data_IF_963280893521
#
_entry.id   IF_963280893521
#
_cell.length_a   1.000
_cell.length_b   1.000
_cell.length_c   1.000
_cell.angle_alpha   90.00
_cell.angle_beta   90.00
_cell.angle_gamma   90.00
#
_symmetry.space_group_name_H-M   'P 1'
#
loop_
_entity.id
_entity.type
_entity.pdbx_description
1 polymer ?
#
# COMPACT_ATOMS: atom_id res chain seq x y z
N UNK A 1 -8.69 -4.81 -8.07
CA UNK A 1 -7.20 -4.31 -6.48
C UNK A 1 -6.73 -3.06 -6.46
N UNK A 2 -5.87 -2.79 -5.71
CA UNK A 2 -5.23 -1.47 -6.06
C UNK A 2 -3.66 -2.04 -5.48
N UNK A 3 -2.99 -2.24 -5.89
CA UNK A 3 -1.22 -2.21 -6.05
C UNK A 3 -0.63 -1.53 -7.21
N UNK A 4 0.40 -0.64 -6.67
CA UNK A 4 0.63 -0.49 -8.49
C UNK A 4 1.82 -0.15 -8.44
N UNK A 5 3.51 -0.08 -8.89
CA UNK A 5 4.98 -0.08 -9.28
C UNK A 5 4.84 1.55 -8.41
N UNK A 6 5.79 1.29 -7.68
CA UNK A 6 6.02 2.72 -6.47
C UNK A 6 6.72 3.72 -7.29
N UNK A 7 6.51 4.63 -7.08
CA UNK A 7 6.76 5.85 -8.19
C UNK A 7 7.98 6.73 -6.72
N UNK A 8 8.46 7.63 -7.28
CA UNK A 8 9.56 8.12 -6.60
C UNK A 8 8.93 9.39 -5.55
N UNK A 9 7.69 9.73 -5.79
CA UNK A 9 7.02 10.68 -5.15
C UNK A 9 5.98 9.80 -3.93
N UNK A 10 6.35 8.56 -4.02
CA UNK A 10 5.55 7.72 -2.78
C UNK A 10 6.52 7.80 -1.61
N UNK A 11 7.91 8.30 -2.37
CA UNK A 11 8.86 8.03 -1.02
C UNK A 11 8.27 8.50 0.22
N UNK A 12 8.47 10.31 0.40
CA UNK A 12 8.13 10.74 1.30
C UNK A 12 7.12 10.33 1.69
N UNK A 13 5.79 9.75 1.61
CA UNK A 13 4.44 8.62 2.07
C UNK A 13 5.55 7.55 2.86
N UNK A 14 6.07 6.86 1.89
CA UNK A 14 6.79 5.64 2.78
C UNK A 14 7.63 5.78 3.86
N UNK A 15 8.39 6.92 4.01
CA UNK A 15 9.48 7.48 5.23
C UNK A 15 8.50 7.96 6.36
N UNK A 16 7.28 8.82 6.15
CA UNK A 16 5.89 8.76 6.91
C UNK A 16 5.51 7.34 7.91
N UNK A 17 5.24 6.60 7.13
CA UNK A 17 5.09 5.31 7.09
C UNK A 17 6.05 4.50 7.94
N UNK A 18 7.12 4.15 7.32
CA UNK A 18 8.16 3.46 8.08
C UNK A 18 8.77 4.48 9.38
N UNK A 19 8.46 5.03 9.57
CA UNK A 19 8.87 5.97 10.82
C UNK A 19 7.46 6.00 11.86
N UNK A 20 6.52 6.00 11.39
CA UNK A 20 5.46 5.25 12.47
C UNK A 20 5.54 3.72 12.47
N UNK A 21 6.05 3.35 11.76
CA UNK A 21 5.94 1.89 12.36
C UNK A 21 7.70 1.71 13.27
N UNK A 22 8.49 2.45 13.28
CA UNK A 22 9.70 2.87 14.64
C UNK A 22 9.22 3.20 15.26
N UNK A 23 8.50 4.05 15.66
CA UNK A 23 7.83 5.15 16.87
C UNK A 23 6.66 4.17 17.38
N UNK A 24 5.58 3.08 16.64
CA UNK A 24 4.64 2.29 17.10
C UNK A 24 4.98 0.85 17.11
N UNK A 25 6.20 0.09 16.43
CA UNK A 25 6.14 -1.29 16.40
C UNK A 25 7.72 -1.22 16.15
N UNK A 26 8.77 -0.58 17.14
CA UNK A 26 10.43 -0.58 16.85
C UNK A 26 10.60 -0.99 15.75
N UNK A 27 10.45 -1.13 14.42
CA UNK A 27 11.17 -0.89 13.16
C UNK A 27 11.19 -0.09 11.80
N UNK A 28 12.40 0.23 11.80
CA UNK A 28 13.82 -0.89 11.71
C UNK A 28 13.97 -0.11 13.14
N UNK A 29 14.85 -1.16 14.01
CA UNK A 29 14.69 -0.89 15.07
C UNK A 29 16.11 0.24 15.31
N UNK A 30 17.42 0.23 14.30
CA UNK A 30 17.81 1.76 14.14
C UNK A 30 17.15 2.52 13.31
N UNK A 31 17.05 3.97 13.61
CA UNK A 31 16.49 4.89 12.43
C UNK A 31 17.57 5.20 11.22
N UNK A 32 17.58 4.71 10.17
CA UNK A 32 18.55 5.05 8.97
C UNK A 32 18.92 6.78 9.12
N UNK A 33 20.19 6.75 9.31
CA UNK A 33 20.53 8.31 8.83
C UNK A 33 19.71 8.77 7.12
N UNK A 34 19.46 7.51 5.99
CA UNK A 34 18.78 8.19 5.08
C UNK A 34 17.73 7.18 5.07
N UNK A 35 16.58 7.59 4.97
CA UNK A 35 15.55 6.29 5.18
C UNK A 35 14.82 6.74 3.65
N UNK A 36 15.31 7.43 3.16
CA UNK A 36 14.59 7.09 1.15
C UNK A 36 16.03 5.97 0.77
N UNK A 37 17.18 6.24 0.92
CA UNK A 37 18.15 5.50 0.36
C UNK A 37 17.79 4.05 1.11
N UNK A 38 17.49 4.01 2.56
CA UNK A 38 17.00 2.74 3.05
C UNK A 38 15.87 2.26 2.49
N UNK A 39 14.87 2.84 1.29
CA UNK A 39 13.70 2.10 0.52
C UNK A 39 14.08 2.04 -0.63
N UNK A 40 15.16 2.45 -1.08
CA UNK A 40 15.75 2.44 -2.28
C UNK A 40 17.29 1.75 -2.75
N UNK A 41 17.33 0.98 -2.07
CA UNK A 41 18.48 0.32 -1.78
C UNK A 41 19.33 -0.17 -2.91
N UNK A 42 20.55 0.19 -3.30
CA UNK A 42 21.38 -0.84 -4.58
C UNK A 42 20.82 -2.09 -4.85
N UNK A 43 20.58 -1.84 -6.28
CA UNK A 43 20.39 -3.25 -6.74
C UNK A 43 19.04 -3.61 -6.33
N UNK A 44 18.02 -3.08 -5.74
CA UNK A 44 16.72 -3.17 -6.04
C UNK A 44 16.10 -3.64 -7.54
N UNK A 45 15.13 -4.67 -7.74
CA UNK A 45 14.96 -4.72 -9.01
C UNK A 45 13.64 -3.74 -9.18
N UNK A 46 12.64 -3.58 -8.18
CA UNK A 46 11.23 -3.42 -8.51
C UNK A 46 10.50 -3.16 -6.88
N UNK A 47 9.85 -2.00 -6.61
CA UNK A 47 9.00 -1.88 -5.77
C UNK A 47 7.44 -1.65 -6.16
N UNK A 48 6.08 -2.14 -5.19
CA UNK A 48 5.38 -1.79 -4.84
C UNK A 48 4.03 -0.84 -3.53
N UNK A 49 3.40 -0.14 -4.08
CA UNK A 49 3.07 0.16 -3.29
C UNK A 49 1.52 -0.18 -3.14
N UNK A 50 0.79 -0.41 -1.72
CA UNK A 50 -0.41 -1.27 -1.56
C UNK A 50 -0.93 0.40 -1.30
N UNK A 51 -1.80 0.96 -2.09
CA UNK A 51 -2.42 2.17 -1.95
C UNK A 51 -4.18 1.78 -1.22
N UNK A 52 -4.28 1.26 0.21
CA UNK A 52 -5.28 1.20 0.90
C UNK A 52 -5.38 0.73 2.43
N UNK A 53 -4.24 1.88 2.73
CA UNK A 53 -5.34 3.03 2.99
C UNK A 53 -6.40 2.98 4.04
N UNK A 54 -7.55 2.23 3.34
CA UNK A 54 -9.15 2.21 3.88
C UNK A 54 -9.13 1.64 5.16
N UNK A 55 -8.39 0.69 4.98
CA UNK A 55 -8.85 -0.87 6.03
C UNK A 55 -8.25 0.16 7.60
N UNK A 56 -6.83 0.83 7.37
CA UNK A 56 -6.49 1.89 8.42
C UNK A 56 -7.33 2.81 8.82
N UNK A 57 -8.69 3.17 8.05
CA UNK A 57 -9.32 4.25 8.18
C UNK A 57 -10.67 3.92 8.70
N UNK A 58 -10.69 2.79 8.96
CA UNK A 58 -12.01 1.96 9.17
C UNK A 58 -13.00 0.96 8.57
N UNK A 59 -12.65 1.44 7.30
CA UNK A 59 -13.02 0.85 6.16
C UNK A 59 -13.05 -0.76 6.29
N UNK A 60 -14.02 -1.75 6.93
CA UNK A 60 -14.05 -2.98 6.61
C UNK A 60 -14.28 -3.87 5.39
N UNK A 61 -14.10 -4.74 4.35
CA UNK A 61 -13.87 -5.53 3.66
C UNK A 61 -15.69 -6.34 3.78
N UNK A 62 -16.20 -6.33 2.75
CA UNK A 62 -18.01 -6.67 3.27
C UNK A 62 -17.58 -7.58 2.23
N UNK A 63 -17.16 -7.77 1.25
CA UNK A 63 -17.78 -8.97 0.10
C UNK A 63 -17.15 -9.07 -0.71
N UNK A 64 -16.98 -9.59 -1.69
CA UNK A 64 -15.83 -10.41 -3.27
C UNK A 64 -16.74 -10.84 -4.27
N UNK A 65 -16.53 -9.72 -5.07
CA UNK A 65 -17.73 -10.40 -6.35
C UNK A 65 -16.57 -10.45 -7.81
N UNK A 66 -16.74 -11.41 -9.06
CA UNK A 66 -16.15 -10.72 -10.35
C UNK A 66 -17.04 -9.65 -10.90
N UNK A 67 -15.88 -8.34 -11.27
CA UNK A 67 -16.35 -7.82 -11.61
C UNK A 67 -17.79 -7.79 -13.02
N UNK A 68 -18.66 -7.01 -13.19
CA UNK A 68 -19.59 -6.64 -14.10
C UNK A 68 -18.89 -6.87 -15.74
N UNK A 69 -17.57 -6.04 -16.08
CA UNK A 69 -17.03 -6.24 -16.90
C UNK A 69 -15.64 -6.82 -16.89
N UNK A 70 -15.03 -7.05 -17.98
CA UNK A 70 -13.90 -7.89 -18.54
C UNK A 70 -12.97 -7.17 -19.16
N UNK A 71 -11.50 -7.14 -18.88
CA UNK A 71 -10.81 -6.28 -19.61
C UNK A 71 -10.52 -6.49 -20.80
N UNK A 72 -9.81 -5.86 -21.90
CA UNK A 72 -9.32 -6.40 -23.28
C UNK A 72 -8.95 -7.83 -23.80
N UNK A 73 -8.00 -8.49 -22.75
CA UNK A 73 -7.53 -9.37 -22.56
C UNK A 73 -9.07 -11.02 -22.15
N UNK A 74 -10.17 -10.42 -22.52
CA UNK A 74 -11.13 -11.42 -21.51
C UNK A 74 -11.09 -11.68 -19.96
N UNK A 75 -10.24 -11.16 -19.17
CA UNK A 75 -10.02 -11.43 -18.09
C UNK A 75 -10.84 -10.20 -17.37
N UNK A 76 -11.95 -11.05 -16.49
CA UNK A 76 -12.89 -10.25 -15.39
C UNK A 76 -11.87 -10.80 -14.32
N UNK A 77 -11.96 -9.02 -13.82
CA UNK A 77 -11.04 -8.89 -12.23
C UNK A 77 -12.01 -9.23 -11.10
N UNK A 78 -11.35 -9.77 -10.02
CA UNK A 78 -12.08 -9.72 -8.92
C UNK A 78 -12.27 -8.47 -8.02
N UNK A 79 -13.45 -7.68 -7.71
CA UNK A 79 -14.06 -6.63 -6.92
C UNK A 79 -13.76 -6.93 -5.80
N UNK A 80 -13.25 -5.74 -4.86
CA UNK A 80 -13.48 -5.78 -3.39
C UNK A 80 -14.46 -4.87 -2.73
N UNK A 81 -15.80 -5.12 -2.11
CA UNK A 81 -16.37 -4.17 -1.60
C UNK A 81 -15.92 -3.54 -0.30
N UNK A 82 -16.12 -2.35 0.02
CA UNK A 82 -15.57 -2.42 1.05
C UNK A 82 -16.42 -0.99 2.09
N UNK A 83 -16.93 -0.80 3.33
CA UNK A 83 -18.18 -0.48 4.18
C UNK A 83 -17.15 0.55 5.49
N UNK A 84 -17.47 1.93 5.56
CA UNK A 84 -17.36 2.53 6.79
C UNK A 84 -18.30 2.86 7.43
N UNK A 85 -18.74 2.26 8.42
CA UNK A 85 -19.34 2.94 9.61
C UNK A 85 -19.40 4.65 9.97
N UNK A 86 -19.54 5.61 9.97
CA UNK A 86 -19.62 6.49 10.48
C UNK A 86 -20.19 6.72 11.66
N UNK A 87 -19.29 6.95 12.70
CA UNK A 87 -20.40 7.62 14.27
C UNK A 87 -21.50 8.61 14.03
#
# INVERSE_FOLDING_TARGET
MHIRPRRDDDLEHLVRVLRRTHDEDGYPAHWPDDPVAWLTPPGHRSAWTAWRLYERRGWRLTHRSPADWAKPDGTVPTMRWYEKRLP
#
